data_IF_359599105121
#
_entry.id   IF_359599105121
#
_cell.length_a   1.000
_cell.length_b   1.000
_cell.length_c   1.000
_cell.angle_alpha   90.00
_cell.angle_beta   90.00
_cell.angle_gamma   90.00
#
_symmetry.space_group_name_H-M   'P 1'
#
loop_
_entity.id
_entity.type
_entity.pdbx_description
1 polymer ?
#
# COMPACT_ATOMS: atom_id res chain seq x y z
N UNK A 1 0.65 24.57 7.32
CA UNK A 1 0.00 24.30 7.26
C UNK A 1 0.57 22.46 7.44
N UNK A 2 -0.42 21.10 8.05
CA UNK A 2 0.37 20.10 7.77
C UNK A 2 -0.07 19.78 6.64
N UNK A 3 1.81 18.60 6.52
CA UNK A 3 1.85 18.21 4.79
C UNK A 3 0.66 16.90 4.86
N UNK A 4 0.95 15.79 4.11
CA UNK A 4 0.10 14.65 4.01
C UNK A 4 2.21 14.25 3.85
N UNK A 5 1.45 12.65 4.06
CA UNK A 5 2.88 11.53 3.78
C UNK A 5 2.55 10.84 2.81
N UNK A 6 3.52 10.45 1.91
CA UNK A 6 3.45 9.34 0.88
C UNK A 6 4.35 8.27 1.77
N UNK A 7 3.92 6.83 1.95
CA UNK A 7 4.81 6.03 2.37
C UNK A 7 4.64 4.56 1.26
N UNK A 8 6.18 3.97 1.65
CA UNK A 8 6.48 2.81 0.93
C UNK A 8 7.05 2.06 1.58
N UNK A 9 7.45 0.82 0.63
CA UNK A 9 8.02 0.08 1.36
C UNK A 9 9.30 -1.05 0.49
N UNK A 10 10.48 -1.19 1.03
CA UNK A 10 11.05 -1.99 -0.56
C UNK A 10 12.51 -2.84 0.87
N UNK A 11 12.88 -3.90 -0.10
CA UNK A 11 13.88 -4.96 0.63
C UNK A 11 14.99 -4.94 -0.40
N UNK A 12 15.64 -5.79 0.69
CA UNK A 12 17.31 -5.70 -0.11
C UNK A 12 16.58 -6.47 -1.60
N UNK A 13 16.04 -7.33 -2.33
CA UNK A 13 16.03 -7.19 -3.57
C UNK A 13 15.38 -6.70 -4.55
N UNK A 14 15.00 -5.00 -4.08
CA UNK A 14 14.76 -4.31 -5.20
C UNK A 14 16.02 -2.87 -5.36
N UNK A 15 16.03 -2.30 -6.24
CA UNK A 15 17.05 -1.88 -7.21
C UNK A 15 16.19 -0.47 -7.02
N UNK A 16 17.10 0.29 -7.51
CA UNK A 16 16.82 1.75 -8.62
C UNK A 16 15.20 1.71 -9.56
N UNK A 17 15.61 1.01 -10.45
CA UNK A 17 15.27 0.41 -11.61
C UNK A 17 13.07 -0.04 -11.50
N UNK A 18 13.13 -0.69 -10.08
CA UNK A 18 12.31 -1.10 -9.46
C UNK A 18 11.75 0.35 -8.56
N UNK A 19 11.84 1.11 -7.82
CA UNK A 19 11.01 1.88 -7.49
C UNK A 19 11.49 3.18 -8.68
N UNK A 20 11.86 3.92 -9.39
CA UNK A 20 11.89 4.95 -10.30
C UNK A 20 11.01 5.36 -10.46
N UNK A 21 9.86 4.71 -11.38
CA UNK A 21 9.36 5.18 -11.97
C UNK A 21 7.97 5.60 -10.66
N UNK A 22 7.52 4.91 -9.66
CA UNK A 22 6.80 5.46 -8.51
C UNK A 22 7.51 6.67 -8.14
N UNK A 23 8.65 7.21 -7.55
CA UNK A 23 8.92 8.24 -7.11
C UNK A 23 9.34 9.52 -7.84
N UNK A 24 9.23 8.75 -9.28
CA UNK A 24 9.46 10.22 -10.34
C UNK A 24 7.93 10.44 -11.19
N UNK A 25 7.44 8.96 -11.30
CA UNK A 25 5.93 9.82 -11.14
C UNK A 25 4.77 10.78 -9.77
N UNK A 26 5.15 10.39 -8.80
CA UNK A 26 4.57 11.64 -7.60
C UNK A 26 5.86 12.83 -7.36
N UNK A 27 6.87 13.08 -8.04
CA UNK A 27 7.70 14.43 -8.53
C UNK A 27 6.96 15.01 -9.29
N UNK A 28 6.55 14.25 -10.36
CA UNK A 28 5.58 14.80 -11.66
C UNK A 28 4.60 15.42 -11.65
N UNK A 29 3.62 15.39 -10.05
CA UNK A 29 2.62 15.53 -9.56
C UNK A 29 2.45 16.75 -8.98
N UNK A 30 3.79 17.65 -9.00
CA UNK A 30 3.77 18.54 -7.88
C UNK A 30 3.60 18.21 -6.37
N UNK A 31 3.58 17.14 -6.29
CA UNK A 31 3.26 16.83 -4.71
C UNK A 31 4.61 17.72 -3.96
N UNK A 32 3.69 18.28 -2.75
CA UNK A 32 4.45 18.68 -1.65
C UNK A 32 4.98 18.58 -0.28
N UNK A 33 4.50 17.23 0.06
CA UNK A 33 4.43 16.73 1.15
C UNK A 33 5.53 15.78 1.28
N UNK A 34 5.59 15.06 2.30
CA UNK A 34 6.84 13.81 2.54
C UNK A 34 6.67 12.89 1.76
N UNK A 35 7.94 12.37 1.50
CA UNK A 35 8.05 10.75 0.79
C UNK A 35 8.85 10.21 2.44
N UNK A 36 8.23 9.32 2.66
CA UNK A 36 9.20 8.21 3.37
C UNK A 36 9.38 6.89 2.64
N UNK A 37 10.19 6.08 2.56
CA UNK A 37 10.44 4.83 2.55
C UNK A 37 11.30 4.26 3.82
N UNK A 38 10.03 2.84 3.87
CA UNK A 38 11.00 1.87 4.70
C UNK A 38 11.50 1.21 3.97
N UNK A 39 13.20 0.75 4.41
CA UNK A 39 14.12 0.61 3.91
C UNK A 39 14.64 -1.22 4.43
N UNK A 40 14.06 -2.30 4.07
CA UNK A 40 14.47 -3.64 4.86
C UNK A 40 15.59 -4.05 4.17
N UNK A 41 16.49 -4.48 5.21
CA UNK A 41 17.90 -5.19 4.46
C UNK A 41 18.74 -4.20 4.02
N UNK A 42 18.87 -2.94 4.09
CA UNK A 42 19.98 -2.25 3.54
C UNK A 42 21.05 -1.61 4.64
N UNK A 43 22.09 -1.43 4.02
CA UNK A 43 23.04 -0.55 5.17
C UNK A 43 22.62 0.76 4.72
N UNK A 44 23.32 1.82 5.58
CA UNK A 44 22.96 3.17 5.29
C UNK A 44 23.96 4.03 4.48
N UNK A 45 25.11 2.80 3.95
CA UNK A 45 25.95 3.34 2.70
C UNK A 45 25.69 2.64 1.74
N UNK A 46 24.29 1.77 1.48
CA UNK A 46 24.26 1.73 -0.05
C UNK A 46 23.64 2.52 -0.92
N UNK A 47 24.78 2.16 -1.91
CA UNK A 47 24.23 3.45 -3.03
C UNK A 47 22.33 3.40 -3.69
N UNK A 48 22.14 2.47 -3.09
CA UNK A 48 20.48 2.41 -3.28
C UNK A 48 20.03 3.57 -2.39
N UNK A 49 20.24 3.26 -1.09
CA UNK A 49 19.89 4.33 0.12
C UNK A 49 19.74 5.59 -0.02
N UNK A 50 21.31 5.96 -0.62
CA UNK A 50 22.01 7.16 -0.65
C UNK A 50 21.19 7.95 -1.83
N UNK A 51 21.21 7.11 -3.17
CA UNK A 51 19.97 7.78 -4.25
C UNK A 51 18.60 8.17 -3.84
N UNK A 52 18.31 7.34 -2.88
CA UNK A 52 16.64 7.48 -2.30
C UNK A 52 16.80 9.03 -1.74
N UNK A 53 17.59 8.95 -0.72
CA UNK A 53 18.08 10.12 0.13
C UNK A 53 18.68 11.90 -0.57
N UNK A 54 19.21 11.52 -1.89
CA UNK A 54 19.43 12.75 -2.43
C UNK A 54 18.64 12.59 -3.74
N UNK A 55 17.49 11.82 -3.82
CA UNK A 55 15.67 12.02 -4.84
C UNK A 55 15.11 12.97 -3.65
N UNK A 56 15.24 13.40 -2.14
CA UNK A 56 14.40 13.52 -1.04
C UNK A 56 13.56 12.85 -0.36
N UNK A 57 13.67 11.53 -0.18
CA UNK A 57 12.85 11.07 0.32
C UNK A 57 13.94 10.76 1.69
N UNK A 58 12.31 10.80 2.42
CA UNK A 58 13.08 10.27 3.95
C UNK A 58 13.19 8.42 4.08
N UNK A 59 14.33 8.12 4.48
CA UNK A 59 14.69 6.81 4.36
C UNK A 59 14.78 6.43 5.81
N UNK A 60 13.94 5.62 6.24
CA UNK A 60 14.03 4.76 7.37
C UNK A 60 14.88 3.59 7.38
N UNK A 61 15.99 3.03 7.80
CA UNK A 61 15.78 1.27 8.19
C UNK A 61 15.99 0.70 9.35
N UNK A 62 14.43 0.30 9.00
CA UNK A 62 14.02 -0.29 10.60
C UNK A 62 14.80 -1.34 11.17
N UNK A 63 15.88 -0.93 12.50
CA UNK A 63 16.87 -1.59 12.77
C UNK A 63 16.49 -3.21 12.93
N UNK A 64 17.55 -3.88 12.19
CA UNK A 64 17.92 -5.54 12.05
C UNK A 64 18.20 -6.14 13.67
N UNK A 65 18.11 -4.54 14.62
CA UNK A 65 18.76 -4.93 16.17
C UNK A 65 17.57 -6.17 16.82
N UNK A 66 16.33 -6.23 16.11
CA UNK A 66 15.61 -7.15 16.96
C UNK A 66 15.53 -8.48 15.71
N UNK A 67 16.80 -8.65 15.16
CA UNK A 67 17.32 -9.99 14.54
C UNK A 67 18.02 -10.46 15.63
N UNK A 68 18.66 -9.98 16.79
CA UNK A 68 19.18 -10.76 18.29
C UNK A 68 17.85 -11.72 18.62
N UNK A 69 18.23 -12.34 19.47
CA UNK A 69 17.61 -13.81 20.36
C UNK A 69 16.49 -13.51 20.39
N UNK A 70 15.92 -12.51 20.18
CA UNK A 70 13.99 -12.31 20.24
C UNK A 70 13.49 -12.64 19.20
N UNK A 71 13.96 -12.30 18.13
CA UNK A 71 12.88 -12.43 16.73
C UNK A 71 13.52 -13.90 16.36
N UNK A 72 14.70 -14.62 16.31
CA UNK A 72 15.09 -15.78 16.11
C UNK A 72 14.62 -17.06 16.85
N UNK A 73 14.27 -16.43 18.36
CA UNK A 73 13.63 -17.46 19.27
C UNK A 73 11.91 -17.20 19.18
N UNK A 74 11.38 -16.01 18.73
CA UNK A 74 9.88 -15.82 18.42
C UNK A 74 9.70 -17.06 17.09
N UNK A 75 10.31 -16.36 16.38
CA UNK A 75 9.88 -17.19 15.26
C UNK A 75 10.14 -18.58 15.23
N UNK A 76 10.99 -18.98 15.90
CA UNK A 76 11.42 -20.45 16.26
C UNK A 76 10.59 -21.43 16.88
N UNK A 77 9.88 -20.70 18.04
CA UNK A 77 9.31 -20.96 18.60
C UNK A 77 7.42 -21.20 17.70
N UNK A 78 7.44 -20.39 17.15
CA UNK A 78 6.08 -20.38 16.74
C UNK A 78 6.01 -21.77 15.48
N UNK A 79 7.39 -22.26 15.02
CA UNK A 79 7.42 -22.78 13.98
C UNK A 79 6.68 -22.29 12.71
N UNK A 80 6.65 -21.18 12.53
CA UNK A 80 6.37 -20.59 10.98
C UNK A 80 7.16 -19.41 10.21
N UNK A 81 8.46 -19.58 10.56
CA UNK A 81 9.89 -19.14 9.78
C UNK A 81 9.98 -19.93 8.49
N UNK A 82 9.97 -19.92 7.31
CA UNK A 82 10.44 -20.45 6.85
C UNK A 82 11.20 -18.96 6.18
N UNK A 83 13.14 -19.89 6.21
CA UNK A 83 13.70 -18.57 5.81
C UNK A 83 13.98 -18.54 4.45
N UNK A 84 13.28 -19.22 4.19
CA UNK A 84 13.31 -19.06 2.35
C UNK A 84 12.19 -17.78 2.28
N UNK A 85 11.52 -17.37 3.09
CA UNK A 85 10.33 -16.34 2.56
C UNK A 85 10.48 -15.28 3.37
N UNK A 86 11.88 -14.54 3.63
CA UNK A 86 11.41 -13.82 4.42
C UNK A 86 11.40 -12.27 3.92
N UNK A 87 10.72 -12.54 2.57
CA UNK A 87 9.51 -11.34 1.90
C UNK A 87 8.09 -11.20 2.32
N UNK A 88 7.47 -12.68 2.94
CA UNK A 88 6.76 -12.69 3.24
C UNK A 88 5.95 -11.74 4.86
N UNK A 89 7.00 -11.56 6.04
CA UNK A 89 7.66 -10.86 7.15
C UNK A 89 7.25 -9.65 6.86
N UNK A 90 8.06 -8.69 6.00
CA UNK A 90 8.10 -7.24 5.32
C UNK A 90 6.54 -6.65 5.17
N UNK A 91 5.64 -7.63 4.57
CA UNK A 91 3.92 -7.21 4.26
C UNK A 91 3.58 -6.79 5.93
N UNK A 92 3.76 -7.55 6.68
CA UNK A 92 3.42 -7.45 8.20
C UNK A 92 3.95 -6.74 8.80
N UNK A 93 5.32 -6.27 9.13
CA UNK A 93 6.29 -5.87 10.08
C UNK A 93 6.25 -4.01 9.50
N UNK A 94 6.24 -4.28 7.91
CA UNK A 94 6.20 -2.87 7.74
C UNK A 94 4.85 -1.49 8.35
N UNK A 95 4.01 -2.37 8.89
CA UNK A 95 2.73 -1.47 9.66
C UNK A 95 3.27 -1.42 10.67
N UNK A 96 3.91 -2.55 11.89
CA UNK A 96 4.39 -1.90 13.10
C UNK A 96 5.44 -0.78 12.55
N UNK A 97 6.20 -1.12 11.94
CA UNK A 97 7.44 0.25 12.09
C UNK A 97 7.09 1.32 11.23
N UNK A 98 5.83 1.84 10.29
CA UNK A 98 5.28 2.69 10.25
C UNK A 98 4.74 3.10 11.69
N UNK A 99 4.05 2.55 12.02
CA UNK A 99 3.34 2.88 13.13
C UNK A 99 3.94 3.43 14.38
N UNK A 100 5.33 2.70 14.17
CA UNK A 100 6.68 3.74 15.10
C UNK A 100 6.85 4.58 14.99
N UNK A 101 7.48 4.62 13.61
CA UNK A 101 7.65 6.07 13.03
C UNK A 101 6.66 7.18 13.46
N UNK A 102 5.60 6.62 13.36
CA UNK A 102 4.38 8.07 13.31
C UNK A 102 4.26 8.09 15.07
N UNK A 103 4.35 7.43 15.88
CA UNK A 103 4.37 7.55 17.47
C UNK A 103 5.51 8.17 18.03
N UNK A 104 6.78 8.00 17.11
CA UNK A 104 8.33 8.61 17.59
C UNK A 104 8.31 10.19 17.12
N UNK A 105 7.49 10.26 15.82
CA UNK A 105 7.66 11.52 15.82
C UNK A 105 6.66 12.99 15.30
N UNK A 106 5.71 12.11 16.27
CA UNK A 106 4.42 12.71 16.59
C UNK A 106 3.31 13.27 15.50
N UNK A 107 3.13 12.11 14.46
CA UNK A 107 2.66 12.41 13.31
C UNK A 107 1.02 13.50 13.26
N UNK A 108 0.39 13.31 14.52
CA UNK A 108 -0.67 14.24 14.98
C UNK A 108 -0.09 15.68 14.45
N UNK A 109 1.12 16.12 14.46
CA UNK A 109 1.63 17.33 14.90
C UNK A 109 1.96 17.56 13.34
N UNK A 110 2.60 16.87 12.94
CA UNK A 110 3.16 17.29 11.31
C UNK A 110 2.18 16.62 10.67
N UNK A 111 2.08 16.20 10.33
CA UNK A 111 1.10 15.47 9.09
C UNK A 111 -0.65 15.71 9.01
N UNK A 112 -0.74 15.88 7.93
CA UNK A 112 -3.11 15.57 7.97
C UNK A 112 -3.12 14.44 7.53
N UNK A 113 -2.63 14.07 6.58
CA UNK A 113 -2.74 12.46 6.20
C UNK A 113 -1.68 11.99 5.89
N UNK A 114 -1.88 10.17 5.59
CA UNK A 114 -0.98 9.26 5.09
C UNK A 114 -1.65 8.85 3.76
N UNK A 115 -0.86 8.29 3.06
CA UNK A 115 -0.89 7.67 1.86
C UNK A 115 0.03 6.71 1.77
N UNK A 116 -0.72 5.21 1.94
CA UNK A 116 0.42 3.96 2.13
C UNK A 116 0.03 3.65 0.76
N UNK A 117 1.54 3.15 0.43
CA UNK A 117 1.49 2.39 -1.14
C UNK A 117 2.32 1.28 -1.48
N UNK A 118 2.45 -0.06 -2.43
CA UNK A 118 3.07 -0.43 -2.57
C UNK A 118 4.05 0.54 -3.68
N UNK A 119 5.39 -0.07 -4.29
CA UNK A 119 6.44 0.64 -4.60
C UNK A 119 6.81 0.79 -5.81
N UNK A 120 6.67 -0.42 -6.35
CA UNK A 120 7.05 -1.58 -7.88
C UNK A 120 6.41 -0.83 -8.53
N UNK A 121 4.91 -1.23 -8.56
CA UNK A 121 4.03 -1.35 -9.54
C UNK A 121 2.58 -0.30 -9.45
N UNK A 122 3.17 0.54 -8.66
CA UNK A 122 2.45 1.94 -8.72
C UNK A 122 2.99 3.00 -9.50
N UNK A 123 1.80 3.94 -10.31
CA UNK A 123 2.20 5.20 -10.68
C UNK A 123 1.26 5.91 -10.52
N UNK A 124 1.54 7.29 -9.85
CA UNK A 124 0.78 8.93 -9.66
C UNK A 124 0.47 8.99 -11.10
N UNK A 125 -0.34 9.55 -11.33
CA UNK A 125 -1.09 10.54 -12.57
C UNK A 125 -1.58 11.96 -12.38
N UNK A 126 -2.17 11.87 -10.89
CA UNK A 126 -2.20 13.42 -10.22
C UNK A 126 -1.52 13.62 -8.93
N UNK A 127 -1.96 15.24 -8.21
CA UNK A 127 -1.34 15.11 -6.73
C UNK A 127 -2.18 14.70 -5.95
N UNK A 128 -1.66 13.47 -5.41
CA UNK A 128 -3.01 12.51 -4.42
C UNK A 128 -3.72 13.55 -2.85
N UNK A 129 -2.92 14.58 -2.76
CA UNK A 129 -3.16 15.69 -1.36
C UNK A 129 -4.25 16.57 -2.28
N UNK A 130 -4.16 17.24 -3.42
CA UNK A 130 -5.30 17.73 -4.10
C UNK A 130 -6.73 16.62 -4.55
N UNK A 131 -6.15 15.75 -4.62
CA UNK A 131 -7.36 14.45 -5.23
C UNK A 131 -8.26 14.58 -3.11
N UNK A 132 -7.36 13.71 -2.14
CA UNK A 132 -7.87 13.81 -1.09
C UNK A 132 -8.23 14.61 -0.47
N UNK A 133 -8.00 16.37 -0.59
CA UNK A 133 -8.37 17.72 0.07
C UNK A 133 -10.18 17.79 -0.61
N UNK A 134 -10.11 17.31 -1.64
CA UNK A 134 -11.54 17.67 -2.75
C UNK A 134 -12.51 16.30 -2.25
N UNK A 135 -11.65 15.43 -1.93
CA UNK A 135 -12.85 13.92 -2.17
C UNK A 135 -13.10 13.05 -1.12
N UNK A 136 -11.79 13.39 0.27
CA UNK A 136 -11.72 12.54 1.25
C UNK A 136 -13.06 13.20 2.36
N UNK A 137 -13.83 12.20 2.77
CA UNK A 137 -14.63 12.61 3.81
C UNK A 137 -14.99 12.08 5.21
N UNK A 138 -13.80 11.05 4.67
CA UNK A 138 -13.69 10.12 6.59
C UNK A 138 -12.00 9.79 6.27
N UNK A 139 -12.25 9.40 7.82
CA UNK A 139 -10.86 9.02 8.61
C UNK A 139 -9.68 7.97 7.33
N UNK A 140 -10.71 7.08 6.66
CA UNK A 140 -9.76 6.14 6.16
C UNK A 140 -10.59 6.01 5.09
N UNK A 141 -9.80 6.20 3.40
CA UNK A 141 -10.52 5.90 1.92
C UNK A 141 -9.56 4.88 1.81
N UNK A 142 -10.85 3.63 1.44
CA UNK A 142 -10.81 2.12 1.51
C UNK A 142 -10.65 1.66 0.17
N UNK A 143 -9.92 1.68 -1.29
CA UNK A 143 -10.17 1.68 -2.51
C UNK A 143 -10.22 0.06 -2.79
N UNK A 144 -11.35 -0.07 -3.58
CA UNK A 144 -11.88 -1.67 -4.06
C UNK A 144 -11.00 -2.09 -5.46
N UNK A 145 -11.01 -3.43 -5.06
CA UNK A 145 -10.67 -4.02 -6.34
C UNK A 145 -11.55 -4.38 -7.33
N UNK A 146 -12.98 -4.23 -7.00
CA UNK A 146 -13.89 -4.37 -8.01
C UNK A 146 -14.51 -5.67 -8.16
N UNK A 147 -13.85 -6.82 -7.41
CA UNK A 147 -14.27 -7.82 -7.20
C UNK A 147 -14.22 -9.14 -6.37
N UNK A 148 -15.61 -9.72 -5.76
CA UNK A 148 -15.56 -10.23 -4.40
C UNK A 148 -14.29 -11.29 -4.50
N UNK A 149 -14.34 -11.56 -2.91
CA UNK A 149 -13.49 -12.34 -2.56
C UNK A 149 -13.53 -13.86 -2.58
N UNK A 150 -15.05 -14.70 -3.09
CA UNK A 150 -15.25 -15.58 -3.38
C UNK A 150 -14.95 -15.62 -4.87
N UNK A 151 -14.89 -14.49 -5.97
CA UNK A 151 -14.64 -14.45 -7.16
C UNK A 151 -13.11 -14.72 -7.65
N UNK A 152 -12.54 -13.96 -6.41
CA UNK A 152 -11.11 -13.80 -6.08
C UNK A 152 -10.20 -15.11 -5.57
N UNK A 153 -9.73 -16.41 -6.49
CA UNK A 153 -8.89 -17.41 -5.52
C UNK A 153 -8.18 -17.32 -4.69
N UNK A 154 -6.85 -15.99 -4.94
CA UNK A 154 -5.94 -15.68 -3.97
C UNK A 154 -6.30 -15.11 -2.87
N UNK A 155 -7.23 -14.24 -3.13
CA UNK A 155 -7.93 -13.31 -1.94
C UNK A 155 -8.71 -14.34 -0.76
N UNK A 156 -9.64 -15.02 -1.25
CA UNK A 156 -10.15 -16.35 -0.81
C UNK A 156 -9.19 -17.22 0.05
N UNK A 157 -7.95 -17.67 -0.93
CA UNK A 157 -6.92 -18.36 -0.08
C UNK A 157 -6.35 -18.00 1.07
N UNK A 158 -5.85 -16.38 0.81
CA UNK A 158 -5.57 -16.31 2.08
C UNK A 158 -6.18 -15.34 3.33
N UNK A 159 -7.49 -15.32 2.69
CA UNK A 159 -8.27 -14.86 3.89
C UNK A 159 -8.49 -16.59 4.85
N UNK A 160 -8.80 -17.55 4.05
CA UNK A 160 -9.08 -19.05 4.84
C UNK A 160 -7.33 -19.19 5.28
N UNK A 161 -6.43 -18.95 4.67
CA UNK A 161 -5.25 -19.57 5.52
C UNK A 161 -4.58 -18.99 7.09
N UNK A 162 -5.31 -17.21 6.53
CA UNK A 162 -4.76 -16.01 7.84
C UNK A 162 -6.11 -16.18 9.17
N UNK A 163 -7.55 -16.63 8.86
CA UNK A 163 -8.57 -16.45 9.30
C UNK A 163 -9.49 -17.85 9.74
N UNK A 164 -9.14 -18.89 8.48
CA UNK A 164 -10.43 -19.94 8.76
C UNK A 164 -11.66 -19.78 8.41
N UNK A 165 -12.60 -20.80 7.94
CA UNK A 165 -13.26 -20.91 7.62
C UNK A 165 -14.75 -20.19 7.82
N UNK A 166 -14.73 -19.73 8.90
CA UNK A 166 -16.26 -19.18 9.72
C UNK A 166 -15.42 -17.62 9.51
N UNK A 167 -14.28 -16.90 9.30
CA UNK A 167 -14.25 -15.61 9.17
C UNK A 167 -14.48 -15.17 7.77
N UNK A 168 -14.03 -15.94 6.92
CA UNK A 168 -13.98 -15.87 5.44
C UNK A 168 -16.25 -16.03 4.79
N UNK A 169 -16.21 -17.14 5.56
CA UNK A 169 -17.97 -17.51 5.07
C UNK A 169 -18.60 -15.86 5.66
N UNK A 170 -18.16 -15.75 6.57
CA UNK A 170 -19.47 -14.68 7.24
C UNK A 170 -18.76 -13.09 7.00
N UNK A 171 -17.84 -13.19 7.04
CA UNK A 171 -17.49 -11.64 7.24
C UNK A 171 -16.36 -10.94 5.32
N UNK A 172 -16.17 -11.89 4.68
CA UNK A 172 -15.31 -11.87 3.74
C UNK A 172 -16.00 -12.34 2.14
N UNK A 173 -16.92 -13.57 2.08
CA UNK A 173 -16.80 -14.19 0.91
C UNK A 173 -18.08 -13.41 0.02
N UNK A 174 -18.59 -12.40 0.21
CA UNK A 174 -19.75 -12.13 -0.76
C UNK A 174 -19.36 -10.68 -0.55
N UNK A 175 -18.55 -9.66 0.33
CA UNK A 175 -17.61 -8.66 -0.32
C UNK A 175 -16.96 -8.81 -1.44
N UNK A 176 -16.87 -7.28 -1.84
CA UNK A 176 -15.69 -6.67 -2.73
C UNK A 176 -14.28 -6.28 -1.90
N UNK A 177 -13.19 -6.90 -2.66
CA UNK A 177 -11.92 -6.65 -2.05
C UNK A 177 -11.76 -5.37 -2.36
N UNK A 178 -10.79 -5.13 -0.99
CA UNK A 178 -10.19 -4.06 -0.77
C UNK A 178 -8.60 -3.98 -0.81
N UNK A 179 -8.44 -3.13 -1.73
CA UNK A 179 -6.40 -3.42 -1.87
C UNK A 179 -5.90 -2.52 -0.76
N UNK A 180 -5.13 -3.01 0.60
CA UNK A 180 -4.09 -2.62 1.21
C UNK A 180 -2.66 -1.58 0.62
N UNK A 181 -2.94 -1.89 -0.58
CA UNK A 181 -1.52 -1.47 -1.44
C UNK A 181 -1.67 0.28 -1.50
N UNK A 182 -2.82 1.35 -1.59
CA UNK A 182 -3.29 2.28 -1.80
C UNK A 182 -4.32 2.44 -1.41
N UNK A 183 -4.54 2.55 -0.07
CA UNK A 183 -5.29 3.27 0.79
C UNK A 183 -4.47 4.36 1.02
N UNK A 184 -5.61 5.39 1.89
CA UNK A 184 -5.03 6.83 2.34
C UNK A 184 -6.20 6.70 3.62
N UNK A 185 -5.76 7.61 4.92
CA UNK A 185 -5.80 7.53 5.52
C UNK A 185 -5.64 8.82 6.75
N UNK A 186 -6.06 9.72 7.36
CA UNK A 186 -5.54 10.40 8.23
C UNK A 186 -4.58 9.85 9.54
N UNK A 187 -3.52 11.03 9.69
CA UNK A 187 -2.35 10.81 10.09
C UNK A 187 -2.65 10.28 11.37
N UNK A 188 -3.70 10.53 12.36
CA UNK A 188 -3.68 10.16 13.68
C UNK A 188 -4.44 8.56 13.56
N UNK A 189 -5.47 8.29 12.50
CA UNK A 189 -6.09 6.88 12.49
C UNK A 189 -5.34 6.18 11.68
N UNK A 190 -4.54 6.36 10.99
CA UNK A 190 -3.39 5.47 10.57
C UNK A 190 -2.43 4.76 11.09
N UNK A 191 -1.97 5.48 12.71
CA UNK A 191 -1.30 5.28 13.61
C UNK A 191 -1.85 4.08 14.31
N UNK A 192 -3.21 4.42 14.45
CA UNK A 192 -3.88 2.85 15.35
C UNK A 192 -4.31 2.21 14.27
N UNK A 193 -4.35 2.66 12.96
CA UNK A 193 -4.77 1.12 12.22
C UNK A 193 -3.47 0.34 11.71
N UNK A 194 -2.22 1.07 11.60
CA UNK A 194 -0.95 -0.26 11.25
C UNK A 194 -0.78 -0.63 12.25
N UNK A 195 -1.26 -0.43 14.03
CA UNK A 195 -0.54 -1.26 15.14
C UNK A 195 -1.66 -2.36 15.06
N UNK A 196 -2.87 -1.96 14.70
CA UNK A 196 -3.70 -3.34 14.71
C UNK A 196 -3.73 -4.17 13.76
N UNK A 197 -3.42 -4.04 12.40
CA UNK A 197 -3.16 -4.48 11.47
C UNK A 197 -2.03 -5.70 11.68
N UNK A 198 -1.04 -4.85 12.40
CA UNK A 198 -0.08 -5.59 12.46
C UNK A 198 -0.04 -7.19 13.55
N UNK A 199 -0.63 -7.10 14.36
CA UNK A 199 -1.17 -7.44 15.86
C UNK A 199 -2.13 -8.49 15.48
N UNK A 200 -3.19 -8.44 14.71
CA UNK A 200 -3.92 -9.08 13.34
C UNK A 200 -3.46 -10.21 12.29
N UNK A 201 -2.15 -9.94 12.11
CA UNK A 201 -1.27 -10.16 11.01
C UNK A 201 -0.81 -11.64 11.00
N UNK A 202 -0.57 -12.18 12.84
CA UNK A 202 -0.44 -13.32 13.46
C UNK A 202 1.04 -13.65 12.25
N UNK A 203 1.75 -13.02 11.35
CA UNK A 203 3.25 -13.19 11.50
C UNK A 203 3.03 -14.28 10.00
N UNK A 204 1.39 -14.56 9.65
CA UNK A 204 1.19 -15.59 8.52
C UNK A 204 1.76 -14.42 7.28
N UNK A 205 2.10 -14.69 6.17
CA UNK A 205 2.11 -14.28 4.93
C UNK A 205 0.88 -13.61 4.12
N UNK A 206 1.07 -12.44 3.92
CA UNK A 206 0.22 -12.12 2.86
C UNK A 206 -1.28 -11.76 3.97
N UNK A 207 -1.15 -11.40 5.43
CA UNK A 207 -2.52 -11.11 6.08
C UNK A 207 -2.85 -9.78 6.47
N UNK A 208 -1.89 -9.26 5.90
CA UNK A 208 -2.16 -7.38 6.00
C UNK A 208 -4.02 -7.08 5.03
N UNK A 209 -3.64 -7.62 3.55
CA UNK A 209 -5.12 -7.37 2.83
C UNK A 209 -5.93 -8.05 3.39
N UNK A 210 -6.48 -9.18 3.91
CA UNK A 210 -7.56 -9.77 4.77
C UNK A 210 -7.89 -9.16 5.81
N UNK A 211 -6.84 -8.53 6.67
CA UNK A 211 -6.65 -8.21 7.46
C UNK A 211 -7.38 -6.86 7.95
N UNK A 212 -6.90 -6.02 6.44
CA UNK A 212 -7.26 -4.60 6.53
C UNK A 212 -9.03 -4.92 6.22
N UNK A 213 -9.80 -5.70 5.29
CA UNK A 213 -11.21 -5.90 4.43
C UNK A 213 -11.54 -6.13 6.01
N UNK A 214 -11.48 -6.90 6.74
CA UNK A 214 -11.74 -7.53 8.52
C UNK A 214 -12.41 -6.10 8.86
N UNK A 215 -11.50 -4.95 9.51
CA UNK A 215 -11.38 -3.89 9.79
C UNK A 215 -12.34 -2.67 9.47
N UNK A 216 -11.71 -2.67 8.27
CA UNK A 216 -12.31 -1.80 7.31
C UNK A 216 -14.30 -2.26 6.65
N UNK A 217 -14.33 -2.97 6.86
CA UNK A 217 -16.08 -3.48 7.23
C UNK A 217 -16.54 -4.13 8.62
N UNK A 218 -16.12 -4.03 9.84
CA UNK A 218 -16.67 -4.10 10.94
C UNK A 218 -16.13 -3.05 12.20
N UNK A 219 -14.87 -3.35 12.87
CA UNK A 219 -14.67 -2.20 13.78
C UNK A 219 -14.54 -0.81 13.08
N UNK A 220 -13.96 -0.15 12.26
CA UNK A 220 -13.77 0.75 11.84
C UNK A 220 -14.99 1.53 10.18
N UNK A 221 -15.79 0.39 10.46
CA UNK A 221 -16.66 1.32 9.55
C UNK A 221 -17.27 2.48 9.13
N UNK A 222 -17.59 2.12 10.42
CA UNK A 222 -18.17 4.07 10.60
C UNK A 222 -17.37 5.16 10.35
N UNK A 223 -15.96 4.62 10.13
CA UNK A 223 -14.73 5.69 9.49
C UNK A 223 -13.70 5.21 8.09
N UNK A 224 -14.50 4.74 7.60
CA UNK A 224 -14.27 4.09 6.02
C UNK A 224 -15.19 4.96 4.99
N UNK A 225 -14.69 5.37 3.82
CA UNK A 225 -15.03 5.93 2.53
C UNK A 225 -14.50 4.72 1.54
N UNK A 226 -15.34 4.26 1.25
CA UNK A 226 -15.29 3.40 -0.10
C UNK A 226 -15.35 4.02 -1.23
N UNK A 227 -13.88 3.33 -1.85
CA UNK A 227 -13.82 4.39 -3.27
C UNK A 227 -13.69 2.79 -4.60
N UNK A 228 -14.27 3.31 -5.53
CA UNK A 228 -14.14 1.82 -6.62
C UNK A 228 -13.69 2.55 -7.83
N UNK A 229 -14.01 2.33 -8.80
CA UNK A 229 -13.29 2.61 -10.68
C UNK A 229 -14.19 4.22 -10.69
N UNK A 230 -14.88 4.16 -10.02
CA UNK A 230 -15.44 5.42 -10.19
C UNK A 230 -15.24 6.85 -9.71
N UNK A 231 -14.79 6.50 -8.93
CA UNK A 231 -14.68 7.30 -7.65
C UNK A 231 -12.93 8.18 -8.26
N UNK A 232 -12.05 8.20 -9.03
CA UNK A 232 -10.80 8.58 -9.67
C UNK A 232 -9.43 8.29 -8.90
N UNK A 233 -9.77 7.85 -7.41
CA UNK A 233 -8.67 7.24 -6.49
C UNK A 233 -7.79 6.76 -7.35
N UNK A 234 -7.90 5.35 -7.13
CA UNK A 234 -6.78 4.33 -7.58
C UNK A 234 -7.47 3.28 -8.65
N UNK A 235 -6.41 2.97 -9.68
CA UNK A 235 -7.21 1.69 -10.66
C UNK A 235 -6.20 0.54 -10.47
N UNK A 236 -6.70 -0.31 -10.13
CA UNK A 236 -6.44 -1.80 -9.42
C UNK A 236 -6.42 -2.39 -10.61
N UNK A 237 -5.12 -2.69 -11.45
CA UNK A 237 -5.49 -3.19 -12.64
C UNK A 237 -5.62 -5.02 -12.60
N UNK A 238 -4.54 -5.17 -11.48
CA UNK A 238 -4.41 -6.88 -11.22
C UNK A 238 -5.66 -8.06 -11.20
N UNK A 239 -6.65 -7.20 -10.81
CA UNK A 239 -7.93 -8.29 -10.39
C UNK A 239 -9.09 -7.71 -12.19
N UNK A 240 -8.75 -6.59 -12.99
CA UNK A 240 -9.67 -7.03 -13.75
C UNK A 240 -8.88 -6.81 -15.60
N UNK A 241 -7.50 -7.16 -15.67
CA UNK A 241 -6.66 -7.14 -16.36
C UNK A 241 -7.55 -7.63 -17.62
N UNK A 242 -8.43 -8.13 -18.07
CA UNK A 242 -8.70 -8.84 -19.20
C UNK A 242 -10.21 -8.13 -19.41
N UNK A 243 -10.58 -7.31 -18.40
CA UNK A 243 -11.61 -6.24 -18.81
C UNK A 243 -11.69 -4.52 -18.34
N UNK A 244 -10.44 -3.96 -18.24
CA UNK A 244 -9.84 -2.54 -18.31
C UNK A 244 -11.03 -1.58 -19.13
N UNK A 245 -10.57 -1.72 -19.85
CA UNK A 245 -12.18 -1.54 -21.09
C UNK A 245 -13.34 -0.56 -20.29
N UNK A 246 -14.18 -1.88 -19.62
CA UNK A 246 -14.95 -1.20 -19.09
C UNK A 246 -14.87 -0.58 -17.81
N UNK A 247 -13.98 -0.23 -16.94
CA UNK A 247 -14.05 0.56 -16.54
C UNK A 247 -12.93 1.92 -17.02
N UNK A 248 -12.19 1.35 -17.63
CA UNK A 248 -11.22 3.02 -17.99
C UNK A 248 -11.39 3.36 -19.75
N UNK A 249 -10.67 4.37 -20.06
CA UNK A 249 -10.48 5.12 -20.94
C UNK A 249 -9.24 4.95 -21.20
N UNK A 250 -8.35 5.07 -21.83
CA UNK A 250 -6.84 5.17 -21.90
C UNK A 250 -6.66 6.53 -23.17
N UNK A 251 -6.32 7.60 -22.65
CA UNK A 251 -5.58 8.59 -23.59
C UNK A 251 -4.04 8.71 -23.57
N UNK A 252 -3.39 9.17 -24.20
CA UNK A 252 -1.70 9.01 -23.87
C UNK A 252 -1.52 8.54 -23.05
N UNK A 253 -1.34 6.99 -23.12
CA UNK A 253 -0.81 6.82 -21.60
C UNK A 253 -1.39 7.30 -20.18
N UNK A 254 -2.56 7.94 -20.50
CA UNK A 254 -3.23 7.97 -18.90
C UNK A 254 -4.05 7.25 -18.71
N UNK A 255 -4.94 6.76 -17.26
CA UNK A 255 -6.31 6.11 -17.55
C UNK A 255 -7.08 6.97 -16.88
N UNK A 256 -8.21 7.34 -17.71
CA UNK A 256 -9.50 7.98 -16.85
C UNK A 256 -10.46 7.39 -16.50
N UNK A 257 -11.26 7.84 -15.81
CA UNK A 257 -12.41 6.86 -15.02
C UNK A 257 -13.29 7.39 -16.38
N UNK A 258 -14.44 6.38 -16.62
CA UNK A 258 -15.28 6.26 -17.79
C UNK A 258 -16.41 7.37 -17.16
N UNK A 259 -16.70 7.16 -16.04
CA UNK A 259 -17.71 8.01 -15.22
C UNK A 259 -17.41 9.70 -15.32
N UNK A 260 -16.81 9.92 -14.83
CA UNK A 260 -16.02 11.28 -14.92
C UNK A 260 -15.76 12.26 -15.82
N UNK A 261 -14.62 11.19 -16.75
CA UNK A 261 -13.91 11.75 -17.46
C UNK A 261 -11.75 12.00 -16.74
N UNK A 262 -12.26 11.98 -15.26
CA UNK A 262 -11.13 12.65 -15.01
C UNK A 262 -10.24 11.02 -14.72
N UNK A 263 -8.59 11.75 -14.89
CA UNK A 263 -7.37 10.48 -14.42
C UNK A 263 -7.41 10.08 -13.10
N UNK A 264 -7.33 8.78 -12.96
CA UNK A 264 -7.06 8.23 -11.52
C UNK A 264 -5.90 9.10 -11.19
N UNK A 265 -5.97 8.43 -10.03
CA UNK A 265 -4.81 9.34 -9.10
C UNK A 265 -3.84 8.43 -8.96
N UNK A 266 -3.80 7.08 -8.56
CA UNK A 266 -3.06 6.38 -8.62
C UNK A 266 -3.34 4.97 -10.01
N UNK A 267 -2.57 4.45 -9.94
CA UNK A 267 -2.48 3.56 -11.13
C UNK A 267 -1.55 2.27 -10.75
N UNK A 268 -2.26 0.89 -10.29
CA UNK A 268 -1.69 -0.14 -9.31
C UNK A 268 -1.72 -1.21 -10.29
N UNK A 269 -0.56 -1.59 -10.16
CA UNK A 269 0.23 -2.87 -11.41
C UNK A 269 -0.41 -2.84 -12.54
N UNK A 270 0.68 -1.51 -12.81
CA UNK A 270 0.69 -0.81 -14.63
C UNK A 270 1.86 -1.99 -15.21
N UNK A 271 2.54 -2.48 -14.76
CA UNK A 271 3.14 -3.45 -15.35
C UNK A 271 2.79 -4.79 -15.66
N UNK A 272 1.13 -5.05 -15.35
CA UNK A 272 0.63 -5.59 -16.34
C UNK A 272 0.46 -5.60 -17.36
N UNK A 273 0.23 -4.61 -17.85
CA UNK A 273 0.04 -3.95 -19.14
C UNK A 273 1.75 -3.54 -19.84
N UNK A 274 1.47 -4.49 -21.20
CA UNK A 274 2.97 -4.50 -21.83
C UNK A 274 3.68 -3.15 -22.17
N UNK A 275 2.38 -2.39 -22.91
CA UNK A 275 2.61 -0.79 -23.59
C UNK A 275 2.43 0.17 -22.32
N UNK A 276 1.47 -0.13 -21.17
CA UNK A 276 2.27 1.04 -20.01
C UNK A 276 3.42 0.78 -19.25
N UNK A 277 3.37 -0.47 -19.23
CA UNK A 277 5.38 -0.81 -18.73
C UNK A 277 5.95 -0.07 -19.32
N UNK A 278 6.17 -0.30 -20.47
CA UNK A 278 7.29 0.34 -22.11
C UNK A 278 7.10 1.83 -20.97
N UNK A 279 5.81 2.28 -21.41
CA UNK A 279 6.29 4.02 -21.90
C UNK A 279 6.56 4.14 -20.03
N UNK A 280 5.84 3.73 -18.85
CA UNK A 280 6.97 4.46 -18.08
C UNK A 280 8.27 4.07 -17.75
N UNK A 281 8.47 3.10 -17.95
CA UNK A 281 9.88 2.70 -18.04
C UNK A 281 10.87 3.23 -18.91
N UNK A 282 10.18 4.11 -19.57
CA UNK A 282 11.15 4.53 -20.80
C UNK A 282 11.29 6.09 -20.98
N UNK A 283 9.94 7.26 -19.78
CA UNK A 283 9.58 8.04 -19.91
C UNK A 283 9.63 8.48 -18.37
N UNK A 284 9.66 7.75 -16.99
CA UNK A 284 9.87 7.98 -15.82
C UNK A 284 11.07 7.39 -15.58
#
# INVERSE_FOLDING_TARGET
MKKDLIVTTISSNYTWVDIKNWLNSIKKTDYQGDILVLAYNFNADDAFVLQLQEAGCLVIMPNNTYRGEYHETFLTHSGYVNPQNANELVHNVRLFHLWQYLEETGVDVEYNRVVFTDGRDIIFQSNPSTWLDTNMHKDILVPSEGILYKDQPWNKDNALKNYGGYVYEYLLKDRVVCNVGTFACTASICKDLCLILYLMSNNIGHADQPSFNILTSTLLKDKCQWVDYKDSWAFQIGAIVDNISQYSEEKDNILYTKTSGEPYCIVHQYDRIPHLKHHYDTKL
#
